data_IF_607185912978
#
_entry.id   IF_607185912978
#
_cell.length_a   1.000
_cell.length_b   1.000
_cell.length_c   1.000
_cell.angle_alpha   90.00
_cell.angle_beta   90.00
_cell.angle_gamma   90.00
#
_symmetry.space_group_name_H-M   'P 1'
#
loop_
_entity.id
_entity.type
_entity.pdbx_description
1 polymer ?
#
# COMPACT_ATOMS: atom_id res chain seq x y z
N UNK A 1 1.89 6.14 -24.54
CA UNK A 1 2.27 7.00 -23.41
C UNK A 1 3.71 7.57 -22.93
N UNK A 2 5.01 7.44 -24.01
CA UNK A 2 5.95 7.97 -23.82
C UNK A 2 6.37 9.98 -23.59
N UNK A 3 5.54 10.41 -24.41
CA UNK A 3 5.35 11.80 -24.28
C UNK A 3 5.43 12.60 -23.23
N UNK A 4 5.17 11.56 -21.73
CA UNK A 4 4.81 12.78 -20.47
C UNK A 4 5.79 12.71 -19.72
N UNK A 5 6.83 11.67 -19.50
CA UNK A 5 7.95 12.04 -19.07
C UNK A 5 9.11 12.96 -19.28
N UNK A 6 9.26 13.32 -20.58
CA UNK A 6 10.14 14.46 -21.42
C UNK A 6 9.41 16.05 -21.39
N UNK A 7 8.40 15.98 -20.18
CA UNK A 7 7.59 17.42 -20.49
C UNK A 7 7.90 17.53 -18.92
N UNK A 8 9.19 19.07 -19.13
CA UNK A 8 9.22 19.42 -17.43
C UNK A 8 7.80 19.59 -16.77
N UNK A 9 6.83 20.16 -16.87
CA UNK A 9 5.88 21.00 -16.41
C UNK A 9 5.09 19.45 -16.37
N UNK A 10 4.45 18.44 -16.79
CA UNK A 10 3.77 17.48 -16.89
C UNK A 10 4.87 16.74 -15.35
N UNK A 11 6.38 16.72 -15.51
CA UNK A 11 6.81 15.99 -14.29
C UNK A 11 6.92 17.11 -12.99
N UNK A 12 6.79 18.02 -12.82
CA UNK A 12 6.90 19.21 -12.07
C UNK A 12 5.05 19.01 -11.55
N UNK A 13 4.28 19.11 -11.92
CA UNK A 13 2.50 18.41 -11.96
C UNK A 13 2.32 17.22 -11.05
N UNK A 14 2.97 16.42 -11.95
CA UNK A 14 3.37 15.00 -10.98
C UNK A 14 3.57 14.58 -9.94
N UNK A 15 5.14 15.24 -9.64
CA UNK A 15 5.75 15.03 -8.51
C UNK A 15 4.86 15.94 -7.12
N UNK A 16 3.98 17.45 -7.68
CA UNK A 16 3.08 17.83 -6.51
C UNK A 16 2.25 16.95 -6.34
N UNK A 17 1.40 16.35 -7.24
CA UNK A 17 0.52 15.14 -6.86
C UNK A 17 1.47 14.25 -5.99
N UNK A 18 1.94 13.45 -6.48
CA UNK A 18 2.88 12.31 -5.80
C UNK A 18 3.30 12.73 -4.13
N UNK A 19 3.69 14.13 -3.72
CA UNK A 19 4.43 14.32 -2.70
C UNK A 19 2.68 14.55 -1.87
N UNK A 20 1.81 15.21 -2.25
CA UNK A 20 0.51 14.60 -1.30
C UNK A 20 -0.26 13.91 -1.12
N UNK A 21 0.50 13.29 -1.97
CA UNK A 21 -0.40 11.32 -1.98
C UNK A 21 0.55 10.67 -0.76
N UNK A 22 1.91 10.60 -0.65
CA UNK A 22 2.91 10.21 -0.18
C UNK A 22 2.81 10.93 1.50
N UNK A 23 2.28 11.90 1.73
CA UNK A 23 1.69 12.73 2.64
C UNK A 23 0.13 11.93 3.16
N UNK A 24 -0.82 12.10 2.42
CA UNK A 24 -1.71 11.61 2.75
C UNK A 24 -1.12 10.00 3.50
N UNK A 25 -1.01 9.35 2.49
CA UNK A 25 -0.58 7.59 2.89
C UNK A 25 0.28 7.37 4.27
N UNK A 26 1.36 7.99 4.42
CA UNK A 26 2.07 7.97 5.48
C UNK A 26 1.94 8.58 7.03
N UNK A 27 1.23 10.19 6.95
CA UNK A 27 1.23 11.05 7.92
C UNK A 27 0.92 10.59 8.94
N UNK A 28 -0.66 9.69 9.02
CA UNK A 28 -0.78 9.12 10.24
C UNK A 28 0.16 7.65 11.10
N UNK A 29 0.79 7.23 9.83
CA UNK A 29 1.65 5.59 10.32
C UNK A 29 2.95 6.55 10.85
N UNK A 30 3.06 7.33 10.12
CA UNK A 30 4.74 8.20 10.87
C UNK A 30 4.39 9.06 12.56
N UNK A 31 3.10 9.61 12.12
CA UNK A 31 2.83 10.05 13.78
C UNK A 31 2.80 9.49 14.64
N UNK A 32 2.31 7.84 14.59
CA UNK A 32 1.59 7.42 15.64
C UNK A 32 3.18 6.72 16.08
N UNK A 33 4.17 6.86 15.37
CA UNK A 33 5.41 6.39 16.20
C UNK A 33 6.79 7.59 15.90
N UNK A 34 5.55 8.33 16.74
CA UNK A 34 6.92 9.59 17.26
C UNK A 34 7.24 10.81 16.13
N UNK A 35 7.15 10.93 14.49
CA UNK A 35 7.78 11.32 14.06
C UNK A 35 7.45 12.65 14.03
N UNK A 36 8.22 13.94 14.00
CA UNK A 36 7.67 14.89 13.96
C UNK A 36 7.47 15.80 12.90
N UNK A 37 6.39 16.14 12.79
CA UNK A 37 6.50 17.73 11.35
C UNK A 37 7.50 17.40 10.18
N UNK A 38 8.31 17.48 10.48
CA UNK A 38 9.77 17.97 10.11
C UNK A 38 10.17 16.25 9.44
N UNK A 39 10.27 15.48 10.16
CA UNK A 39 10.30 14.02 10.06
C UNK A 39 9.53 13.75 8.98
N UNK A 40 8.77 14.01 8.70
CA UNK A 40 7.09 13.63 7.88
C UNK A 40 7.84 14.53 6.44
N UNK A 41 7.78 15.73 6.49
CA UNK A 41 8.24 16.26 5.19
C UNK A 41 9.76 15.58 5.13
N UNK A 42 10.31 15.44 5.40
CA UNK A 42 11.48 14.71 4.95
C UNK A 42 11.85 13.35 4.47
N UNK A 43 10.34 12.69 4.59
CA UNK A 43 9.85 11.58 4.24
C UNK A 43 9.42 11.62 2.91
N UNK A 44 8.93 12.44 2.66
CA UNK A 44 7.86 12.89 1.71
C UNK A 44 8.78 13.79 0.78
N UNK A 45 9.93 13.99 1.07
CA UNK A 45 10.90 14.56 -0.13
C UNK A 45 11.79 14.26 -0.40
N UNK A 46 12.38 12.47 0.78
CA UNK A 46 13.16 11.75 0.15
C UNK A 46 12.65 10.52 -0.57
N UNK A 47 11.19 10.53 -0.42
CA UNK A 47 9.92 9.48 -1.59
C UNK A 47 9.71 9.94 -3.24
N UNK A 48 10.08 11.49 -3.36
CA UNK A 48 9.33 12.75 -4.23
C UNK A 48 10.71 12.40 -5.09
N UNK A 49 12.37 12.70 -4.32
CA UNK A 49 13.46 12.16 -4.96
C UNK A 49 13.46 11.18 -5.91
N UNK A 50 13.65 10.51 -4.94
CA UNK A 50 13.57 8.91 -5.41
C UNK A 50 12.46 8.44 -6.79
N UNK A 51 11.46 9.10 -6.24
CA UNK A 51 10.69 9.07 -7.73
C UNK A 51 10.83 10.14 -8.63
N UNK A 52 11.27 11.16 -8.76
CA UNK A 52 12.14 12.02 -9.75
C UNK A 52 12.88 11.34 -10.33
N UNK A 53 14.06 10.64 -9.65
CA UNK A 53 15.32 10.11 -10.74
C UNK A 53 15.01 8.82 -11.24
N UNK A 54 13.33 8.02 -10.88
CA UNK A 54 12.84 6.94 -11.50
C UNK A 54 12.45 7.38 -12.84
N UNK A 55 11.68 8.86 -12.80
CA UNK A 55 11.17 9.35 -14.46
C UNK A 55 11.97 9.79 -15.34
N UNK A 56 13.29 10.42 -14.85
CA UNK A 56 14.24 10.86 -15.81
C UNK A 56 15.04 9.37 -16.35
N UNK A 57 15.25 8.13 -15.25
CA UNK A 57 16.05 7.00 -15.84
C UNK A 57 15.16 6.84 -16.70
N UNK A 58 14.12 6.73 -16.95
CA UNK A 58 12.74 6.18 -17.64
C UNK A 58 12.75 6.88 -18.76
N UNK A 59 12.95 8.24 -18.99
CA UNK A 59 13.13 9.02 -20.17
C UNK A 59 14.07 8.76 -20.66
N UNK A 60 15.35 8.95 -20.35
CA UNK A 60 16.96 8.51 -20.76
C UNK A 60 16.57 7.11 -21.67
N UNK A 61 15.87 5.96 -21.15
CA UNK A 61 16.04 4.63 -21.48
C UNK A 61 14.46 4.45 -22.92
N UNK A 62 13.93 5.71 -22.50
CA UNK A 62 13.10 6.03 -24.04
C UNK A 62 13.90 6.41 -24.99
N UNK A 63 14.70 7.12 -24.55
CA UNK A 63 15.51 7.52 -25.80
C UNK A 63 16.00 6.84 -26.72
N UNK A 64 17.18 5.84 -25.77
CA UNK A 64 18.01 4.73 -26.21
C UNK A 64 17.38 3.31 -26.06
N UNK A 65 17.04 2.94 -27.08
CA UNK A 65 16.53 1.64 -27.51
C UNK A 65 17.45 0.65 -27.38
N UNK A 66 18.37 0.50 -26.18
CA UNK A 66 19.16 -0.74 -26.88
C UNK A 66 19.53 -1.74 -25.46
N UNK A 67 19.48 -2.81 -25.44
CA UNK A 67 19.69 -3.68 -24.26
C UNK A 67 21.00 -3.22 -23.50
N UNK A 68 21.71 -3.07 -23.96
CA UNK A 68 22.58 -1.89 -22.42
C UNK A 68 22.20 -1.12 -21.71
N UNK A 69 20.92 -0.16 -22.15
CA UNK A 69 20.21 0.43 -21.32
C UNK A 69 19.41 0.06 -20.23
N UNK A 70 19.07 -1.20 -20.45
CA UNK A 70 18.02 -2.21 -19.61
C UNK A 70 19.06 -2.73 -18.36
N UNK A 71 19.98 -3.12 -18.43
CA UNK A 71 21.28 -3.17 -17.33
C UNK A 71 21.57 -2.14 -16.47
N UNK A 72 21.57 -0.77 -17.69
CA UNK A 72 22.10 0.39 -16.75
C UNK A 72 21.24 0.93 -16.22
N UNK A 73 19.45 1.35 -16.71
CA UNK A 73 18.34 1.61 -15.87
C UNK A 73 18.21 0.57 -14.87
N UNK A 74 18.46 -0.58 -14.49
CA UNK A 74 18.26 -1.48 -13.54
C UNK A 74 19.48 -1.03 -12.38
N UNK A 75 20.46 -0.69 -12.78
CA UNK A 75 21.95 -0.79 -11.96
C UNK A 75 21.40 0.74 -11.52
N UNK A 76 21.04 1.69 -11.89
CA UNK A 76 20.51 3.05 -11.72
C UNK A 76 19.70 2.89 -10.73
N UNK A 77 18.22 2.12 -11.16
CA UNK A 77 17.15 1.95 -10.28
C UNK A 77 17.34 1.51 -8.83
N UNK A 78 18.79 0.48 -8.71
CA UNK A 78 19.31 -0.30 -7.42
C UNK A 78 20.15 0.69 -6.48
N UNK A 79 20.90 1.75 -7.04
CA UNK A 79 21.42 2.72 -6.61
C UNK A 79 20.68 4.13 -5.97
N UNK A 80 19.50 4.50 -6.67
CA UNK A 80 18.49 5.45 -6.15
C UNK A 80 18.27 4.23 -5.21
N UNK A 81 17.46 3.17 -5.07
CA UNK A 81 16.64 2.46 -4.32
C UNK A 81 17.46 2.99 -2.59
N UNK A 82 19.11 2.25 -2.42
CA UNK A 82 19.55 2.71 -1.51
C UNK A 82 20.22 3.97 -1.53
N UNK A 83 20.17 4.65 -1.87
CA UNK A 83 20.48 6.07 -1.96
C UNK A 83 19.10 6.67 -0.77
N UNK A 84 18.06 6.11 -1.40
CA UNK A 84 16.77 6.76 -0.39
C UNK A 84 17.09 5.59 0.79
N UNK A 85 17.12 4.48 1.24
CA UNK A 85 17.12 4.09 2.34
C UNK A 85 17.76 4.22 3.28
N UNK A 86 19.68 5.01 2.70
CA UNK A 86 20.15 5.33 3.81
C UNK A 86 19.59 6.90 3.74
N UNK A 87 18.83 7.55 3.27
CA UNK A 87 18.52 8.62 3.84
C UNK A 87 17.33 7.95 4.97
N UNK A 88 16.58 7.61 4.23
CA UNK A 88 15.54 6.98 5.47
C UNK A 88 16.08 6.81 6.67
N UNK A 89 16.76 6.08 6.53
CA UNK A 89 17.51 5.63 7.65
C UNK A 89 18.39 6.75 8.78
N UNK A 90 19.25 7.41 8.15
CA UNK A 90 19.11 9.18 8.78
C UNK A 90 18.01 10.06 9.13
N UNK A 91 17.26 10.18 8.75
CA UNK A 91 16.11 10.92 8.98
C UNK A 91 15.05 10.02 10.18
N UNK A 92 14.47 8.99 10.46
CA UNK A 92 13.77 8.30 11.04
C UNK A 92 14.67 7.50 11.88
N UNK A 93 15.81 6.72 11.86
CA UNK A 93 16.59 5.55 12.45
C UNK A 93 16.60 4.67 11.61
N UNK A 94 17.61 3.42 12.48
CA UNK A 94 17.92 2.18 11.49
C UNK A 94 16.75 1.35 11.03
N UNK A 95 15.55 1.41 12.06
CA UNK A 95 14.95 0.60 11.60
C UNK A 95 13.66 1.14 10.42
N UNK A 96 13.65 2.11 9.75
CA UNK A 96 12.83 2.70 8.94
C UNK A 96 12.44 2.52 8.25
N UNK A 97 13.18 1.51 7.59
CA UNK A 97 13.20 0.93 6.01
C UNK A 97 12.10 -0.50 6.33
N UNK A 98 12.28 -1.39 7.44
CA UNK A 98 11.95 -2.41 7.78
C UNK A 98 10.07 -1.77 8.19
N UNK A 99 10.31 -0.76 8.76
CA UNK A 99 8.86 -0.23 9.06
C UNK A 99 7.83 0.20 7.99
N UNK A 100 8.46 0.94 6.67
CA UNK A 100 7.74 1.35 5.52
C UNK A 100 7.41 0.26 5.03
N UNK A 101 8.64 -0.90 5.26
CA UNK A 101 8.00 -2.10 3.97
C UNK A 101 7.08 -2.43 4.80
N UNK A 102 7.02 -2.89 5.95
CA UNK A 102 5.88 -3.51 6.98
C UNK A 102 4.90 -2.66 6.70
N UNK A 103 4.83 -1.63 6.66
CA UNK A 103 3.35 -0.39 6.22
C UNK A 103 3.08 -0.89 5.05
N UNK A 104 3.73 -0.58 4.02
CA UNK A 104 3.59 -1.20 2.69
C UNK A 104 2.84 -2.61 1.67
N UNK A 105 3.58 -3.32 2.74
CA UNK A 105 2.91 -4.54 3.00
C UNK A 105 1.70 -5.32 3.49
N UNK A 106 0.59 -4.45 4.22
CA UNK A 106 -0.34 -4.01 4.47
C UNK A 106 -1.70 -3.46 3.69
N UNK A 107 -1.15 -2.53 2.16
CA UNK A 107 -1.59 -1.79 1.68
C UNK A 107 -2.69 -2.40 1.08
N UNK A 108 -3.18 -3.65 0.43
CA UNK A 108 -4.03 -4.37 -0.06
C UNK A 108 -4.93 -4.55 1.24
N UNK A 109 -4.51 -4.82 2.42
CA UNK A 109 -5.05 -4.53 3.63
C UNK A 109 -6.35 -3.37 4.16
N UNK A 110 -5.90 -2.47 3.81
CA UNK A 110 -5.85 -1.26 4.62
C UNK A 110 -7.19 -0.52 3.22
N UNK A 111 -6.82 -0.98 1.89
CA UNK A 111 -8.01 -0.82 0.69
C UNK A 111 -9.08 -1.09 1.47
N UNK A 112 -9.24 -2.90 2.21
CA UNK A 112 -9.65 -3.58 2.22
C UNK A 112 -10.85 -2.95 3.22
N UNK A 113 -10.25 -2.52 4.13
CA UNK A 113 -10.95 -2.09 5.44
C UNK A 113 -11.37 -0.71 5.06
N UNK A 114 -10.68 0.06 4.48
CA UNK A 114 -11.26 1.40 3.99
C UNK A 114 -12.79 1.11 2.97
N UNK A 115 -12.81 -0.27 2.00
CA UNK A 115 -14.15 -0.57 1.83
C UNK A 115 -15.30 -1.50 2.73
N UNK A 116 -14.29 -1.22 4.06
CA UNK A 116 -15.67 -1.68 5.27
C UNK A 116 -16.29 -0.71 5.90
N UNK A 117 -15.14 0.13 5.95
CA UNK A 117 -15.36 1.95 6.96
C UNK A 117 -16.36 2.17 6.25
N UNK A 118 -16.23 2.59 4.93
CA UNK A 118 -17.65 3.24 4.53
C UNK A 118 -19.27 2.93 4.35
N UNK A 119 -19.29 1.66 4.33
CA UNK A 119 -20.62 1.40 4.47
C UNK A 119 -20.95 1.23 6.03
N UNK A 120 -19.84 1.28 6.82
CA UNK A 120 -19.77 1.28 8.24
C UNK A 120 -20.47 2.36 8.93
N UNK A 121 -19.76 3.49 8.21
CA UNK A 121 -20.13 5.06 8.57
C UNK A 121 -21.61 5.19 8.30
N UNK A 122 -21.95 5.21 6.82
CA UNK A 122 -23.36 4.90 6.71
C UNK A 122 -25.24 4.29 7.10
N UNK A 123 -24.54 3.38 7.81
CA UNK A 123 -25.43 2.63 9.09
C UNK A 123 -25.17 3.32 10.21
N UNK A 124 -24.23 4.82 10.42
CA UNK A 124 -24.26 5.48 11.44
C UNK A 124 -23.14 4.68 12.76
N UNK A 125 -22.19 3.15 12.09
CA UNK A 125 -21.45 2.58 12.90
C UNK A 125 -20.36 2.43 12.47
N UNK A 126 -19.50 4.29 12.17
CA UNK A 126 -18.20 4.21 11.71
C UNK A 126 -16.88 3.46 12.83
N UNK A 127 -16.26 2.99 12.17
CA UNK A 127 -14.62 1.85 12.77
C UNK A 127 -14.39 3.31 13.07
N UNK A 128 -13.81 2.52 14.52
CA UNK A 128 -12.94 3.65 15.39
C UNK A 128 -11.51 3.24 14.72
N UNK A 129 -10.47 4.23 14.54
CA UNK A 129 -8.99 4.20 14.35
C UNK A 129 -8.77 2.73 15.03
N UNK A 130 -9.09 2.77 16.19
CA UNK A 130 -8.37 1.28 16.92
C UNK A 130 -8.85 0.22 15.81
N UNK A 131 -10.45 -0.03 15.68
CA UNK A 131 -11.09 -0.73 15.25
C UNK A 131 -10.23 -0.92 13.78
N UNK A 132 -10.31 0.21 13.02
CA UNK A 132 -9.21 -0.20 11.54
C UNK A 132 -7.93 -0.86 12.02
N UNK A 133 -7.35 -0.15 12.56
CA UNK A 133 -5.68 -0.82 12.60
C UNK A 133 -5.65 -2.50 13.03
N UNK A 134 -6.63 -2.56 13.81
CA UNK A 134 -7.28 -4.04 14.57
C UNK A 134 -7.39 -5.50 13.66
N UNK A 135 -8.32 -4.72 12.48
CA UNK A 135 -8.56 -5.05 11.59
C UNK A 135 -7.95 -5.38 10.50
N UNK A 136 -6.88 -4.82 9.87
CA UNK A 136 -5.96 -4.80 9.13
C UNK A 136 -5.00 -5.90 9.40
N UNK A 137 -4.97 -5.67 11.11
CA UNK A 137 -3.91 -6.88 11.58
C UNK A 137 -4.70 -7.85 11.54
N UNK A 138 -5.52 -8.46 11.67
CA UNK A 138 -6.36 -9.64 11.69
C UNK A 138 -6.53 -9.82 10.09
N UNK A 139 -6.59 -9.13 9.21
CA UNK A 139 -7.07 -9.54 7.61
C UNK A 139 -5.38 -9.98 7.49
N UNK A 140 -4.70 -9.13 8.03
CA UNK A 140 -3.03 -9.46 7.25
C UNK A 140 -2.60 -10.70 7.81
N UNK A 141 -3.21 -10.87 9.17
CA UNK A 141 -2.80 -12.67 9.91
C UNK A 141 -3.64 -13.59 8.68
N UNK A 142 -4.59 -13.37 8.85
CA UNK A 142 -5.52 -14.51 7.56
C UNK A 142 -5.22 -15.08 6.41
N UNK A 143 -5.95 -16.43 6.13
CA UNK A 143 -5.16 -16.59 5.20
C UNK A 143 -6.30 -16.71 4.12
N UNK A 144 -6.36 -15.09 3.75
CA UNK A 144 -7.87 -14.53 3.10
C UNK A 144 -7.14 -14.34 1.24
N UNK A 145 -5.91 -14.71 1.52
CA UNK A 145 -5.13 -14.97 -0.03
C UNK A 145 -5.26 -16.10 -0.72
N UNK A 146 -5.70 -15.87 -2.10
CA UNK A 146 -5.29 -17.32 -3.02
C UNK A 146 -3.92 -17.52 -2.76
N UNK A 147 -3.83 -19.13 -2.68
CA UNK A 147 -2.83 -19.77 -2.65
C UNK A 147 -2.63 -20.91 -3.70
N UNK A 148 -1.25 -21.30 -3.77
CA UNK A 148 -0.81 -22.47 -4.56
C UNK A 148 -1.07 -23.59 -4.09
N UNK A 149 -1.39 -24.77 -4.11
CA UNK A 149 -1.54 -26.08 -3.39
C UNK A 149 -1.42 -27.46 -4.74
N UNK A 150 -0.52 -27.04 -4.63
CA UNK A 150 0.19 -28.31 -5.99
C UNK A 150 0.24 -27.62 -7.43
N UNK A 151 -0.58 -27.84 -8.11
CA UNK A 151 -0.77 -27.34 -9.16
C UNK A 151 -2.44 -26.43 -9.43
N UNK A 152 -2.81 -26.51 -8.35
CA UNK A 152 -4.22 -25.70 -8.52
C UNK A 152 -3.95 -24.33 -7.53
N UNK A 153 -4.54 -23.38 -8.00
CA UNK A 153 -4.61 -22.14 -7.01
C UNK A 153 -5.88 -22.39 -6.51
N UNK A 154 -6.26 -22.32 -5.10
CA UNK A 154 -7.36 -22.25 -4.25
C UNK A 154 -7.01 -20.68 -3.12
N UNK A 155 -8.69 -20.46 -3.07
CA UNK A 155 -8.93 -19.22 -2.32
C UNK A 155 -9.13 -20.13 -1.31
N UNK A 156 -9.55 -18.77 -0.36
CA UNK A 156 -10.40 -19.08 1.28
C UNK A 156 -11.33 -19.70 1.33
N UNK A 157 -11.37 -20.88 2.14
CA UNK A 157 -12.35 -21.35 2.69
C UNK A 157 -13.88 -20.88 2.77
N UNK A 158 -15.08 -21.47 3.54
CA UNK A 158 -15.78 -20.64 4.20
C UNK A 158 -15.61 -20.90 5.89
N UNK A 159 -15.13 -21.59 6.07
CA UNK A 159 -14.51 -22.17 7.60
C UNK A 159 -13.49 -20.74 7.72
N UNK A 160 -12.50 -20.52 7.26
CA UNK A 160 -11.26 -18.99 7.07
C UNK A 160 -12.21 -18.31 7.06
N UNK A 161 -13.45 -17.62 6.31
CA UNK A 161 -14.23 -16.40 6.78
C UNK A 161 -14.43 -16.51 7.98
N UNK A 162 -15.54 -17.94 7.86
CA UNK A 162 -16.17 -18.23 9.47
C UNK A 162 -15.52 -17.58 10.75
N UNK A 163 -14.32 -18.04 11.06
CA UNK A 163 -13.27 -17.99 11.81
C UNK A 163 -12.33 -16.09 11.98
N UNK A 164 -12.67 -15.40 10.45
CA UNK A 164 -12.51 -14.38 10.62
C UNK A 164 -13.06 -13.19 11.14
N UNK A 165 -14.38 -14.16 11.13
CA UNK A 165 -15.68 -13.01 11.39
C UNK A 165 -15.99 -13.20 13.23
N UNK A 166 -15.81 -14.29 13.47
CA UNK A 166 -15.43 -14.77 15.12
C UNK A 166 -14.74 -13.94 15.68
N UNK A 167 -13.50 -13.72 15.19
CA UNK A 167 -12.35 -12.83 15.75
C UNK A 167 -12.31 -11.34 15.50
N UNK A 168 -12.93 -10.83 14.47
CA UNK A 168 -13.77 -9.58 14.53
C UNK A 168 -14.95 -9.16 15.31
N UNK A 169 -15.75 -10.02 15.86
CA UNK A 169 -16.57 -9.96 16.82
C UNK A 169 -16.40 -9.64 18.10
N UNK A 170 -14.79 -9.63 18.36
CA UNK A 170 -13.91 -9.68 19.64
C UNK A 170 -14.01 -8.30 19.93
N UNK A 171 -13.93 -7.17 18.63
CA UNK A 171 -14.06 -5.77 18.80
C UNK A 171 -14.78 -4.91 17.33
N UNK A 172 -15.51 -5.56 16.92
CA UNK A 172 -16.32 -4.97 16.32
C UNK A 172 -17.38 -5.11 16.61
N UNK A 173 -18.88 -4.21 16.40
CA UNK A 173 -20.41 -4.60 16.69
C UNK A 173 -20.42 -5.37 15.82
N UNK A 174 -21.73 -5.82 16.12
CA UNK A 174 -22.76 -7.08 15.26
C UNK A 174 -22.85 -6.26 13.82
N UNK A 175 -23.27 -5.63 13.82
CA UNK A 175 -23.67 -4.25 12.80
C UNK A 175 -22.13 -4.56 11.66
N UNK A 176 -21.22 -3.99 12.37
CA UNK A 176 -19.84 -3.30 11.45
C UNK A 176 -19.71 -5.06 11.02
N UNK A 177 -19.95 -6.29 11.65
CA UNK A 177 -19.56 -7.79 11.19
C UNK A 177 -20.33 -8.26 10.24
N UNK A 178 -21.34 -7.82 10.47
CA UNK A 178 -22.85 -7.76 8.88
C UNK A 178 -22.16 -7.06 8.15
N UNK A 179 -21.86 -6.34 7.74
CA UNK A 179 -21.04 -5.48 6.79
C UNK A 179 -19.93 -6.17 6.35
N UNK A 180 -18.79 -6.03 7.37
CA UNK A 180 -17.18 -6.84 7.02
C UNK A 180 -17.68 -8.27 6.47
N UNK A 181 -18.91 -8.76 6.34
CA UNK A 181 -19.66 -9.91 6.02
C UNK A 181 -19.74 -10.29 4.37
N UNK A 182 -20.66 -8.43 4.47
CA UNK A 182 -21.16 -8.18 2.92
C UNK A 182 -20.11 -7.96 1.88
N UNK A 183 -19.20 -7.17 2.16
CA UNK A 183 -18.10 -6.94 1.64
C UNK A 183 -17.02 -7.77 1.07
N UNK A 184 -16.31 -8.56 2.01
CA UNK A 184 -15.84 -9.69 1.75
C UNK A 184 -16.70 -10.97 1.31
N UNK A 185 -17.61 -11.57 1.40
CA UNK A 185 -18.25 -12.11 0.92
C UNK A 185 -18.78 -11.94 -1.27
N UNK A 186 -18.84 -10.37 -1.16
CA UNK A 186 -19.17 -9.91 -2.54
C UNK A 186 -17.60 -10.55 -3.33
N UNK A 187 -16.93 -9.73 -2.48
CA UNK A 187 -14.96 -10.08 -3.20
C UNK A 187 -14.83 -11.58 -3.40
N UNK A 188 -15.01 -12.52 -2.67
CA UNK A 188 -15.18 -13.66 -3.46
C UNK A 188 -15.81 -13.96 -4.61
N UNK A 189 -17.47 -13.62 -4.46
CA UNK A 189 -17.95 -14.21 -5.69
C UNK A 189 -17.64 -13.26 -7.07
N UNK A 190 -17.03 -12.03 -6.81
CA UNK A 190 -16.17 -11.41 -8.10
C UNK A 190 -15.11 -12.45 -8.68
N UNK A 191 -14.53 -12.81 -7.23
CA UNK A 191 -12.90 -13.45 -7.83
C UNK A 191 -13.51 -15.01 -8.56
N UNK A 192 -14.70 -15.47 -7.82
CA UNK A 192 -14.92 -16.82 -8.39
C UNK A 192 -15.60 -16.99 -10.00
N UNK A 193 -16.07 -15.64 -9.89
CA UNK A 193 -16.47 -15.22 -12.01
C UNK A 193 -15.57 -14.76 -12.60
N UNK A 194 -14.38 -14.50 -12.23
CA UNK A 194 -13.12 -13.93 -12.82
C UNK A 194 -12.14 -15.31 -13.25
N UNK A 195 -12.49 -16.40 -12.40
CA UNK A 195 -11.95 -17.71 -12.31
C UNK A 195 -12.33 -19.25 -13.41
N UNK A 196 -13.48 -18.84 -14.13
CA UNK A 196 -14.36 -19.24 -14.61
C UNK A 196 -14.54 -18.83 -16.13
#
# INVERSE_FOLDING_TARGET
MARGATDPAFTASYLRAYRAGVRQEYWDFLRQRGATEEQVQGVIEIMAKWKEAALDARAAASADQTAMAAAEIKASDARSLETRDAALRALLGPDAVGQLEGYDGTKRQRILVADIAAPAFAIGEPLSGAQSRELVRLISSSNLGIRREGAAYVGPTDSEYDALFSRASAFLTPNQVAVMREILVKQREDLARLTR
#
